data_IF_327078292092
#
_entry.id   IF_327078292092
#
_cell.length_a   1.000
_cell.length_b   1.000
_cell.length_c   1.000
_cell.angle_alpha   90.00
_cell.angle_beta   90.00
_cell.angle_gamma   90.00
#
_symmetry.space_group_name_H-M   'P 1'
#
loop_
_entity.id
_entity.type
_entity.pdbx_description
1 polymer ?
#
# COMPACT_ATOMS: atom_id res chain seq x y z
N UNK A 1 -23.64 -10.98 -2.10
CA UNK A 1 -24.82 -11.62 -1.88
C UNK A 1 -25.39 -12.72 -1.63
N UNK A 2 -25.60 -13.14 -0.66
CA UNK A 2 -25.70 -14.89 -0.01
C UNK A 2 -26.54 -15.73 -1.29
N UNK A 3 -26.99 -14.94 -2.22
CA UNK A 3 -27.68 -15.37 -3.64
C UNK A 3 -26.84 -16.52 -4.51
N UNK A 4 -25.64 -15.70 -4.23
CA UNK A 4 -24.25 -16.02 -5.45
C UNK A 4 -23.75 -17.84 -4.61
N UNK A 5 -23.32 -17.16 -3.12
CA UNK A 5 -22.89 -18.93 -2.55
C UNK A 5 -24.14 -19.51 -2.37
N UNK A 6 -24.82 -19.68 -1.92
CA UNK A 6 -26.68 -20.78 -2.20
C UNK A 6 -26.41 -20.86 -3.72
N UNK A 7 -26.42 -20.38 -4.47
CA UNK A 7 -26.66 -20.83 -6.40
C UNK A 7 -25.41 -21.42 -6.60
N UNK A 8 -23.79 -21.39 -6.00
CA UNK A 8 -22.79 -22.18 -6.33
C UNK A 8 -22.89 -23.61 -5.39
N UNK A 9 -23.90 -23.79 -4.40
CA UNK A 9 -23.90 -24.92 -3.57
C UNK A 9 -24.74 -25.84 -4.39
N UNK A 10 -25.73 -25.37 -4.69
CA UNK A 10 -26.75 -25.66 -6.09
C UNK A 10 -26.10 -26.54 -7.15
N UNK A 11 -25.12 -26.01 -7.27
CA UNK A 11 -24.77 -26.32 -8.25
C UNK A 11 -23.21 -27.01 -8.08
N UNK A 12 -23.22 -27.83 -6.43
CA UNK A 12 -22.12 -28.72 -5.94
C UNK A 12 -20.50 -28.26 -5.69
N UNK A 13 -20.50 -27.14 -5.75
CA UNK A 13 -19.47 -26.96 -5.31
C UNK A 13 -19.05 -26.85 -3.68
N UNK A 14 -17.98 -27.31 -3.69
CA UNK A 14 -17.19 -27.46 -1.85
C UNK A 14 -17.36 -26.35 -1.57
N UNK A 15 -17.04 -26.66 0.20
CA UNK A 15 -16.69 -25.19 0.72
C UNK A 15 -15.47 -24.56 0.27
N UNK A 16 -14.35 -25.44 0.05
CA UNK A 16 -12.97 -25.21 -0.53
C UNK A 16 -12.94 -24.75 -1.99
N UNK A 17 -14.11 -25.02 -2.85
CA UNK A 17 -13.94 -24.60 -4.21
C UNK A 17 -14.99 -23.01 -4.03
N UNK A 18 -15.62 -22.54 -2.64
CA UNK A 18 -16.53 -21.69 -2.55
C UNK A 18 -15.26 -20.62 -2.18
N UNK A 19 -14.30 -20.81 -1.28
CA UNK A 19 -13.26 -19.92 -1.20
C UNK A 19 -12.59 -19.26 -2.20
N UNK A 20 -11.69 -20.64 -2.90
CA UNK A 20 -10.84 -20.11 -3.56
C UNK A 20 -11.71 -19.30 -5.52
N UNK A 21 -12.88 -20.01 -5.22
CA UNK A 21 -13.20 -19.15 -7.02
C UNK A 21 -14.21 -18.34 -6.93
N UNK A 22 -14.91 -17.68 -5.59
CA UNK A 22 -15.84 -17.08 -5.19
C UNK A 22 -15.88 -15.94 -3.99
N UNK A 23 -15.41 -15.94 -3.62
CA UNK A 23 -14.89 -15.44 -1.85
C UNK A 23 -13.72 -14.46 -2.11
N UNK A 24 -12.55 -15.36 -2.29
CA UNK A 24 -10.97 -14.56 -2.60
C UNK A 24 -11.42 -13.80 -3.87
N UNK A 25 -11.90 -14.11 -5.37
CA UNK A 25 -11.40 -13.32 -6.55
C UNK A 25 -12.26 -12.12 -6.16
N UNK A 26 -13.93 -12.48 -5.40
CA UNK A 26 -14.57 -11.08 -5.17
C UNK A 26 -14.22 -10.06 -4.14
N UNK A 27 -13.42 -10.70 -3.11
CA UNK A 27 -13.02 -9.56 -1.83
C UNK A 27 -11.85 -8.90 -2.50
N UNK A 28 -10.87 -9.79 -3.03
CA UNK A 28 -10.06 -9.06 -3.98
C UNK A 28 -9.73 -7.73 -4.16
N UNK A 29 -10.68 -6.53 -4.77
CA UNK A 29 -10.60 -5.60 -5.12
C UNK A 29 -10.59 -4.64 -3.72
N UNK A 30 -11.40 -5.14 -2.68
CA UNK A 30 -11.72 -4.70 -1.26
C UNK A 30 -10.44 -4.31 -0.48
N UNK A 31 -9.62 -5.56 -0.46
CA UNK A 31 -8.42 -6.07 -0.20
C UNK A 31 -7.11 -4.98 -0.65
N UNK A 32 -6.48 -4.77 -1.45
CA UNK A 32 -6.45 -4.05 -2.46
C UNK A 32 -6.14 -2.61 -2.28
N UNK A 33 -7.98 -2.39 -1.97
CA UNK A 33 -8.33 -0.79 -1.38
C UNK A 33 -8.11 -0.47 -0.23
N UNK A 34 -7.64 -1.48 0.74
CA UNK A 34 -7.09 -1.25 1.77
C UNK A 34 -5.73 -1.61 2.27
N UNK A 35 -5.15 -2.04 1.35
CA UNK A 35 -3.82 -1.93 1.29
C UNK A 35 -3.33 -0.70 0.58
N UNK A 36 -3.82 0.21 -0.14
CA UNK A 36 -3.58 1.80 -0.93
C UNK A 36 -3.96 2.63 0.24
N UNK A 37 -4.67 2.24 1.00
CA UNK A 37 -4.76 3.06 2.59
C UNK A 37 -4.13 2.91 3.54
N UNK A 38 -3.25 1.29 3.66
CA UNK A 38 -2.20 1.47 4.86
C UNK A 38 -1.18 1.93 4.15
N UNK A 39 -1.18 1.99 2.88
CA UNK A 39 0.58 2.47 2.55
C UNK A 39 0.63 4.10 3.11
N UNK A 40 -0.49 4.90 2.76
CA UNK A 40 -0.34 6.05 3.50
C UNK A 40 0.02 6.37 4.65
N UNK A 41 -0.61 5.36 5.95
CA UNK A 41 -0.01 5.17 6.92
C UNK A 41 1.17 4.76 7.36
N UNK A 42 1.63 3.89 6.09
CA UNK A 42 2.86 2.60 6.51
C UNK A 42 4.12 4.02 6.38
N UNK A 43 3.92 5.35 5.30
CA UNK A 43 4.73 6.27 4.76
C UNK A 43 5.00 7.27 6.03
N UNK A 44 3.93 7.30 7.21
CA UNK A 44 3.61 8.04 7.58
C UNK A 44 4.86 7.90 9.25
N UNK A 45 4.94 6.19 9.29
CA UNK A 45 5.23 5.61 10.17
C UNK A 45 6.39 5.40 10.00
N UNK A 46 7.26 5.02 8.76
CA UNK A 46 8.39 4.25 8.46
C UNK A 46 9.29 6.27 8.53
N UNK A 47 8.51 7.21 8.17
CA UNK A 47 9.19 8.51 8.11
C UNK A 47 9.34 9.14 9.79
N UNK A 48 8.49 8.50 10.62
CA UNK A 48 9.15 8.77 11.99
C UNK A 48 10.04 8.12 12.58
N UNK A 49 9.96 6.75 11.88
CA UNK A 49 10.93 5.96 12.32
C UNK A 49 12.25 6.30 12.15
N UNK A 50 12.11 6.42 10.65
CA UNK A 50 13.82 6.85 9.83
C UNK A 50 14.02 8.68 10.88
N UNK A 51 13.34 9.29 11.23
CA UNK A 51 13.65 10.55 12.24
C UNK A 51 14.55 10.12 13.49
N UNK A 52 14.16 9.21 13.96
CA UNK A 52 14.43 8.62 15.30
C UNK A 52 15.72 7.94 15.14
N UNK A 53 15.83 7.01 14.10
CA UNK A 53 17.06 6.06 14.03
C UNK A 53 18.44 6.54 13.96
N UNK A 54 18.15 7.92 13.88
CA UNK A 54 19.40 9.29 14.16
C UNK A 54 20.50 8.57 13.54
N UNK A 55 21.02 8.17 12.28
CA UNK A 55 21.93 8.25 11.35
C UNK A 55 23.41 6.89 11.98
N UNK A 56 22.84 6.03 12.99
CA UNK A 56 23.69 4.78 13.56
C UNK A 56 23.87 4.43 12.19
N UNK A 57 25.45 3.84 12.54
CA UNK A 57 26.28 2.95 11.19
C UNK A 57 25.55 1.59 10.57
N UNK A 58 24.94 1.24 10.53
CA UNK A 58 23.98 0.08 10.33
C UNK A 58 23.04 0.88 9.63
N UNK A 59 22.38 2.02 9.37
CA UNK A 59 20.82 2.62 8.54
C UNK A 59 21.64 3.43 8.06
N UNK A 60 21.62 3.78 6.98
CA UNK A 60 22.14 5.40 6.55
C UNK A 60 20.71 6.06 6.42
N UNK A 61 21.38 7.44 6.91
CA UNK A 61 20.01 8.24 6.64
C UNK A 61 19.19 8.25 5.59
N UNK A 62 18.09 8.11 6.02
CA UNK A 62 16.77 8.13 5.12
C UNK A 62 16.03 9.56 4.85
N UNK A 63 14.85 9.87 3.98
CA UNK A 63 14.49 11.20 3.79
C UNK A 63 13.92 11.71 5.06
N UNK A 64 13.38 10.87 6.11
CA UNK A 64 13.23 11.35 7.50
C UNK A 64 14.05 12.17 8.12
N UNK A 65 15.02 11.50 8.06
CA UNK A 65 16.26 12.02 8.91
C UNK A 65 17.08 13.14 7.88
N UNK A 66 16.67 13.23 7.25
CA UNK A 66 17.12 14.14 5.90
C UNK A 66 16.21 15.51 5.89
N UNK A 67 15.28 15.55 6.39
CA UNK A 67 14.22 16.52 6.94
C UNK A 67 14.74 17.10 7.56
N UNK A 68 14.59 15.89 8.50
CA UNK A 68 14.86 16.17 10.64
C UNK A 68 16.36 17.41 10.41
N UNK A 69 17.24 17.12 10.12
CA UNK A 69 18.31 17.48 9.64
C UNK A 69 18.70 18.91 9.26
N UNK A 70 17.72 19.15 8.09
CA UNK A 70 17.66 20.68 7.48
C UNK A 70 16.38 21.16 8.06
N UNK A 71 15.56 20.71 9.12
CA UNK A 71 14.45 21.68 10.03
C UNK A 71 16.04 22.32 11.00
N UNK A 72 16.53 21.18 11.66
CA UNK A 72 17.79 21.93 12.59
C UNK A 72 18.63 22.89 12.42
N UNK A 73 18.90 22.95 10.64
CA UNK A 73 19.88 23.41 9.73
C UNK A 73 19.38 24.96 9.16
N UNK A 74 18.03 24.93 9.19
CA UNK A 74 17.18 26.10 9.09
C UNK A 74 17.07 26.18 7.42
N UNK A 75 17.27 25.24 7.12
CA UNK A 75 17.25 25.39 5.51
C UNK A 75 16.14 25.06 4.77
N UNK A 76 14.94 25.85 4.74
CA UNK A 76 13.91 25.37 4.15
C UNK A 76 13.79 24.66 2.62
N UNK A 77 14.75 25.44 1.94
CA UNK A 77 14.85 24.70 0.42
C UNK A 77 14.80 22.78 0.69
N UNK A 78 15.59 22.45 1.55
CA UNK A 78 16.69 21.16 1.64
C UNK A 78 14.95 20.69 2.01
N UNK A 79 14.24 21.45 3.03
CA UNK A 79 13.06 20.31 3.48
C UNK A 79 12.05 20.11 2.51
N UNK A 80 11.83 21.73 1.55
CA UNK A 80 10.38 21.51 0.40
C UNK A 80 11.43 20.23 -0.63
N UNK A 81 12.29 20.14 -0.61
CA UNK A 81 12.70 18.98 -1.82
C UNK A 81 12.78 17.75 -1.06
N UNK A 82 12.99 17.32 0.02
CA UNK A 82 12.55 16.50 1.26
C UNK A 82 10.79 16.12 0.90
N UNK A 83 10.05 17.28 1.12
CA UNK A 83 8.87 16.91 0.87
C UNK A 83 8.21 16.37 -0.21
N UNK A 84 8.71 17.04 -0.97
CA UNK A 84 8.50 16.75 -2.65
C UNK A 84 9.02 15.09 -3.03
N UNK A 85 10.04 15.03 -2.51
CA UNK A 85 10.94 13.76 -2.67
C UNK A 85 9.90 12.29 -2.18
N UNK A 86 9.72 12.36 -0.79
CA UNK A 86 8.61 11.71 -0.32
C UNK A 86 7.25 11.25 -0.96
N UNK A 87 6.55 13.03 -1.37
CA UNK A 87 5.08 12.66 -2.02
C UNK A 87 5.60 11.95 -3.22
N UNK A 88 6.70 11.95 -4.53
CA UNK A 88 6.74 10.95 -5.22
C UNK A 88 7.52 9.70 -5.04
N UNK A 89 7.65 9.15 -3.93
CA UNK A 89 8.19 7.90 -3.48
C UNK A 89 6.62 6.91 -2.67
N UNK A 90 5.64 7.73 -2.19
CA UNK A 90 4.43 7.80 -1.68
C UNK A 90 3.28 7.03 -3.25
N UNK A 91 3.67 8.39 -3.71
CA UNK A 91 2.64 7.87 -4.76
C UNK A 91 3.32 7.00 -5.67
N UNK A 92 4.49 6.91 -6.27
CA UNK A 92 5.13 5.62 -6.31
C UNK A 92 4.39 4.41 -6.25
N UNK A 93 4.75 3.86 -4.40
CA UNK A 93 4.64 3.05 -3.90
C UNK A 93 2.55 2.85 -3.84
N UNK A 94 2.23 4.05 -3.79
CA UNK A 94 0.61 3.77 -4.05
C UNK A 94 0.27 3.42 -5.67
N UNK A 95 0.60 3.79 -6.52
CA UNK A 95 0.61 3.58 -7.68
C UNK A 95 1.40 2.01 -8.03
N UNK A 96 2.22 1.21 -7.31
CA UNK A 96 2.66 0.22 -7.42
C UNK A 96 1.50 -0.99 -7.09
N UNK A 97 0.89 -0.90 -6.07
CA UNK A 97 0.01 -1.42 -5.11
C UNK A 97 -0.93 -1.59 -5.79
N UNK A 98 -1.79 -0.74 -7.08
CA UNK A 98 -2.77 -0.48 -7.55
C UNK A 98 -2.68 -1.39 -8.86
N UNK A 99 -1.35 -1.09 -9.55
CA UNK A 99 -0.94 -1.81 -10.71
C UNK A 99 -0.73 -3.41 -10.69
N UNK A 100 -0.18 -3.64 -9.36
CA UNK A 100 -0.04 -5.07 -8.97
C UNK A 100 -1.40 -5.65 -8.72
N UNK A 101 -2.85 -4.88 -7.93
CA UNK A 101 -3.82 -4.89 -8.25
C UNK A 101 -4.66 -5.33 -9.71
N UNK A 102 -4.63 -4.47 -10.27
CA UNK A 102 -4.72 -4.75 -11.52
C UNK A 102 -4.50 -6.16 -12.73
N UNK A 103 -2.66 -6.47 -11.94
CA UNK A 103 -2.49 -7.17 -13.02
C UNK A 103 -3.23 -8.79 -12.47
N UNK A 104 -3.43 -8.71 -10.94
CA UNK A 104 -4.03 -10.04 -10.20
C UNK A 104 -5.53 -9.97 -10.81
N UNK A 105 -6.35 -9.17 -10.74
CA UNK A 105 -7.55 -8.65 -11.33
C UNK A 105 -7.82 -9.05 -12.88
N UNK A 106 -7.21 -9.88 -13.88
CA UNK A 106 -7.94 -10.04 -15.28
C UNK A 106 -9.17 -10.10 -15.42
N UNK A 107 -9.99 -10.26 -14.46
CA UNK A 107 -11.91 -10.18 -14.85
C UNK A 107 -12.80 -8.92 -14.64
N UNK A 108 -11.83 -8.03 -13.74
CA UNK A 108 -12.36 -6.66 -13.73
C UNK A 108 -12.43 -6.17 -15.18
N UNK A 109 -11.56 -6.69 -15.47
CA UNK A 109 -11.42 -6.05 -17.43
C UNK A 109 -12.26 -6.38 -17.99
N UNK A 110 -13.03 -7.38 -17.86
CA UNK A 110 -14.48 -8.06 -18.52
C UNK A 110 -15.64 -7.27 -18.14
N UNK A 111 -15.77 -6.39 -17.36
CA UNK A 111 -17.34 -5.93 -16.57
C UNK A 111 -16.68 -4.42 -16.26
#
# INVERSE_FOLDING_TARGET
DISYLRAAQSMGASQFDLFWKIVLPGTLPSIFTGAAVGMGITWEVVLAAEMISGGGTQGGGGLGFFIWNSYMGGSLEQIVVGMISIGIAGYLCSSAIRKVGYYFMPWRRLF
#
